data_IF_362999430512
#
_entry.id   IF_362999430512
#
_cell.length_a   1.000
_cell.length_b   1.000
_cell.length_c   1.000
_cell.angle_alpha   90.00
_cell.angle_beta   90.00
_cell.angle_gamma   90.00
#
_symmetry.space_group_name_H-M   'P 1'
#
loop_
_entity.id
_entity.type
_entity.pdbx_description
1 polymer ?
#
# COMPACT_ATOMS: atom_id res chain seq x y z
N UNK A 1 -1.76 -6.43 -28.74
CA UNK A 1 -0.41 -5.70 -28.19
C UNK A 1 -0.96 -4.52 -27.29
N UNK A 2 0.13 -4.50 -26.11
CA UNK A 2 0.00 -2.97 -25.12
C UNK A 2 0.28 -2.24 -25.67
N UNK A 3 0.02 -0.79 -25.67
CA UNK A 3 1.08 0.71 -26.23
C UNK A 3 1.89 0.33 -25.28
N UNK A 4 2.90 1.14 -26.17
CA UNK A 4 4.14 1.26 -25.70
C UNK A 4 4.31 2.38 -24.15
N UNK A 5 3.20 3.31 -23.72
CA UNK A 5 3.19 3.99 -22.65
C UNK A 5 3.06 3.41 -21.49
N UNK A 6 1.86 2.26 -21.52
CA UNK A 6 1.10 1.47 -20.80
C UNK A 6 2.52 0.56 -19.96
N UNK A 7 3.57 -0.29 -21.11
CA UNK A 7 4.40 -0.85 -20.63
C UNK A 7 5.77 -0.09 -19.83
N UNK A 8 5.74 0.93 -20.14
CA UNK A 8 6.97 1.93 -19.49
C UNK A 8 6.35 2.31 -17.87
N UNK A 9 4.75 2.33 -17.96
CA UNK A 9 4.77 3.05 -16.96
C UNK A 9 4.18 1.12 -16.22
N UNK A 10 3.82 0.42 -16.32
CA UNK A 10 4.20 -0.75 -15.55
C UNK A 10 5.83 -0.68 -15.00
N UNK A 11 6.97 -0.97 -16.04
CA UNK A 11 7.99 -1.24 -15.32
C UNK A 11 8.14 0.16 -14.26
N UNK A 12 8.00 1.50 -14.44
CA UNK A 12 7.97 2.15 -13.41
C UNK A 12 7.33 2.01 -11.99
N UNK A 13 6.31 1.98 -12.25
CA UNK A 13 5.72 0.95 -10.94
C UNK A 13 6.30 -0.18 -10.55
N UNK A 14 6.23 -0.96 -11.17
CA UNK A 14 7.06 -2.42 -10.44
C UNK A 14 8.53 -1.77 -9.82
N UNK A 15 9.75 -1.03 -10.75
CA UNK A 15 10.64 -0.44 -10.00
C UNK A 15 10.21 -0.13 -8.45
N UNK A 16 9.45 1.25 -8.89
CA UNK A 16 8.91 2.00 -7.34
C UNK A 16 8.55 1.39 -6.32
N UNK A 17 7.59 -0.12 -6.34
CA UNK A 17 7.09 -0.83 -5.48
C UNK A 17 8.14 -1.51 -4.92
N UNK A 18 9.73 -1.77 -5.82
CA UNK A 18 10.66 -2.52 -5.31
C UNK A 18 10.99 -1.73 -4.49
N UNK A 19 11.96 -0.58 -4.99
CA UNK A 19 12.35 0.39 -3.68
C UNK A 19 11.82 0.88 -2.62
N UNK A 20 10.44 0.61 -2.38
CA UNK A 20 9.25 0.75 -1.44
C UNK A 20 9.99 -0.11 -0.72
N UNK A 21 9.44 -1.19 -1.09
CA UNK A 21 9.84 -2.68 -0.33
C UNK A 21 11.04 -2.66 0.27
N UNK A 22 12.28 -2.27 -0.47
CA UNK A 22 13.20 -2.51 0.23
C UNK A 22 13.79 -1.66 1.33
N UNK A 23 13.17 -0.12 1.30
CA UNK A 23 13.09 0.48 2.41
C UNK A 23 12.73 -0.24 3.65
N UNK A 24 11.40 -0.07 3.67
CA UNK A 24 10.69 -0.97 4.53
C UNK A 24 11.66 -2.09 5.25
N UNK A 25 12.34 -3.17 4.32
CA UNK A 25 13.29 -4.13 4.67
C UNK A 25 14.56 -3.49 5.26
N UNK A 26 15.03 -2.34 4.83
CA UNK A 26 16.22 -1.33 5.94
C UNK A 26 15.69 -1.24 7.27
N UNK A 27 14.13 -0.62 7.05
CA UNK A 27 13.83 -0.18 8.76
C UNK A 27 13.55 -1.18 9.16
N UNK A 28 12.76 -2.15 9.17
CA UNK A 28 12.71 -3.31 9.77
C UNK A 28 14.27 -4.17 10.11
N UNK A 29 15.21 -4.08 9.42
CA UNK A 29 16.38 -4.48 10.31
C UNK A 29 16.78 -3.81 11.30
N UNK A 30 16.77 -2.43 11.19
CA UNK A 30 16.99 -1.49 11.85
C UNK A 30 16.58 -1.37 13.40
N UNK A 31 14.96 -1.40 13.11
CA UNK A 31 14.71 -1.86 14.26
C UNK A 31 14.93 -2.80 15.12
N UNK A 32 15.85 -4.15 14.79
CA UNK A 32 16.09 -5.06 15.81
C UNK A 32 17.26 -4.06 16.45
N UNK A 33 17.72 -3.11 16.06
CA UNK A 33 19.15 -2.68 16.90
C UNK A 33 18.59 -1.46 17.57
N UNK A 34 17.86 -0.37 17.48
CA UNK A 34 17.24 0.42 18.02
C UNK A 34 15.70 0.71 18.46
N UNK A 35 15.58 0.64 20.08
CA UNK A 35 13.70 0.54 20.01
C UNK A 35 13.08 1.40 19.83
N UNK A 36 14.07 3.18 19.68
CA UNK A 36 13.55 4.18 19.21
C UNK A 36 12.55 4.31 17.76
N UNK A 37 13.21 2.91 16.98
CA UNK A 37 12.22 3.24 15.90
C UNK A 37 10.83 2.29 15.65
N UNK A 38 10.99 1.64 16.88
CA UNK A 38 9.24 1.14 16.96
C UNK A 38 8.04 2.25 17.10
N UNK A 39 7.85 2.84 16.95
CA UNK A 39 7.27 4.33 17.21
C UNK A 39 6.04 3.66 16.21
N UNK A 40 4.70 4.63 16.39
CA UNK A 40 3.57 3.97 15.56
C UNK A 40 3.84 4.55 14.35
N UNK A 41 4.85 5.52 13.78
CA UNK A 41 5.21 6.32 12.21
C UNK A 41 5.26 4.83 11.31
N UNK A 42 6.27 4.19 12.07
CA UNK A 42 6.96 3.08 11.49
C UNK A 42 5.64 2.13 11.16
N UNK A 43 5.33 1.86 11.93
CA UNK A 43 3.86 1.01 11.55
C UNK A 43 2.76 0.84 11.08
N UNK A 44 2.18 2.94 10.85
CA UNK A 44 1.57 3.14 9.62
C UNK A 44 2.21 3.04 8.20
N UNK A 45 3.42 3.21 8.34
CA UNK A 45 3.94 2.91 7.04
C UNK A 45 4.43 1.30 6.29
N UNK A 46 4.55 0.50 7.41
CA UNK A 46 3.90 -0.54 7.35
C UNK A 46 3.03 -1.22 6.63
N UNK A 47 1.87 -0.43 7.45
CA UNK A 47 0.31 -0.72 6.91
C UNK A 47 0.30 -0.29 5.27
N UNK A 48 0.67 0.94 5.36
CA UNK A 48 0.31 1.82 4.04
C UNK A 48 1.01 0.87 2.80
N UNK A 49 2.51 0.61 3.14
CA UNK A 49 2.50 -0.54 1.51
C UNK A 49 2.08 -1.61 1.34
N UNK A 50 1.46 -1.83 2.64
CA UNK A 50 0.78 -3.72 2.42
C UNK A 50 -0.44 -3.19 1.48
N UNK A 51 -1.34 -2.19 1.74
CA UNK A 51 -2.38 -1.12 1.03
C UNK A 51 -1.82 -1.32 -0.19
N UNK A 52 -0.81 -0.42 -0.22
CA UNK A 52 -0.42 0.00 -1.91
C UNK A 52 -0.01 -1.46 -2.37
N UNK A 53 0.73 -2.69 -1.91
CA UNK A 53 1.28 -3.97 -2.80
C UNK A 53 -0.14 -4.83 -2.84
N UNK A 54 -1.33 -4.53 -2.77
CA UNK A 54 -2.59 -5.05 -2.81
C UNK A 54 -3.09 -4.35 -4.06
N UNK A 55 -2.93 -2.83 -3.97
CA UNK A 55 -3.19 -2.14 -5.00
C UNK A 55 -2.95 -2.38 -6.46
N UNK A 56 -1.49 -2.55 -6.01
CA UNK A 56 -0.64 -2.70 -7.43
C UNK A 56 -0.83 -4.11 -8.20
N UNK A 57 -0.95 -5.06 -7.27
CA UNK A 57 -1.12 -6.53 -7.60
C UNK A 57 -3.10 -6.34 -8.49
N UNK A 58 -3.96 -5.93 -7.61
CA UNK A 58 -5.29 -5.74 -7.93
C UNK A 58 -5.11 -4.96 -9.59
N UNK A 59 -4.69 -4.05 -9.37
CA UNK A 59 -4.37 -3.23 -10.51
C UNK A 59 -3.90 -4.14 -12.00
N UNK A 60 -2.43 -4.45 -11.82
CA UNK A 60 -2.16 -5.58 -12.59
C UNK A 60 -2.58 -6.40 -13.02
N UNK A 61 -3.38 -7.75 -11.87
CA UNK A 61 -3.80 -8.63 -12.55
C UNK A 61 -5.36 -8.56 -13.02
N UNK A 62 -6.37 -7.59 -12.24
CA UNK A 62 -7.93 -7.32 -12.76
C UNK A 62 -7.95 -6.33 -13.66
N UNK A 63 -7.18 -5.50 -13.87
CA UNK A 63 -7.22 -4.36 -15.21
C UNK A 63 -6.42 -4.71 -16.00
N UNK A 64 -5.40 -4.80 -15.67
CA UNK A 64 -4.40 -4.81 -16.96
C UNK A 64 -3.99 -5.99 -17.84
N UNK A 65 -4.48 -7.66 -17.10
CA UNK A 65 -4.20 -8.83 -17.79
C UNK A 65 -5.24 -8.75 -18.50
N UNK A 66 -6.38 -8.32 -17.64
CA UNK A 66 -8.03 -8.31 -18.74
C UNK A 66 -7.63 -7.79 -20.03
N UNK A 67 -7.74 -6.28 -19.42
CA UNK A 67 -7.61 -5.16 -20.99
C UNK A 67 -6.34 -5.94 -22.06
N UNK A 68 -5.58 -6.67 -22.15
CA UNK A 68 -4.74 -7.22 -22.82
C UNK A 68 -4.54 -8.49 -23.25
N UNK A 69 -5.37 -9.55 -23.28
CA UNK A 69 -6.05 -10.64 -23.34
C UNK A 69 -4.92 -11.92 -23.07
N UNK A 70 -4.15 -11.76 -22.06
CA UNK A 70 -3.95 -12.46 -21.58
C UNK A 70 -4.36 -13.79 -20.44
N UNK A 71 -5.39 -13.58 -20.89
CA UNK A 71 -6.56 -14.33 -19.45
C UNK A 71 -7.50 -14.76 -20.59
N UNK A 72 -7.65 -14.32 -22.61
CA UNK A 72 -8.12 -14.88 -23.21
C UNK A 72 -8.61 -16.47 -23.36
N UNK A 73 -7.80 -16.79 -23.31
CA UNK A 73 -8.29 -18.79 -23.22
C UNK A 73 -8.97 -19.20 -21.91
N UNK A 74 -8.92 -18.08 -20.40
CA UNK A 74 -9.92 -18.92 -19.38
C UNK A 74 -10.75 -18.24 -19.47
N UNK A 75 -11.23 -16.91 -20.31
CA UNK A 75 -13.00 -16.33 -20.00
C UNK A 75 -13.10 -17.08 -21.66
N UNK A 76 -12.46 -17.64 -22.11
CA UNK A 76 -13.10 -18.10 -23.88
C UNK A 76 -13.93 -19.65 -22.83
N UNK A 77 -13.57 -19.63 -22.05
CA UNK A 77 -13.95 -21.11 -21.35
C UNK A 77 -15.49 -20.68 -20.18
N UNK A 78 -15.34 -19.60 -19.76
CA UNK A 78 -15.98 -18.60 -18.79
C UNK A 78 -16.65 -17.25 -19.27
N UNK A 79 -17.95 -17.64 -20.05
CA UNK A 79 -18.42 -16.55 -20.55
C UNK A 79 -19.36 -15.40 -19.68
N UNK A 80 -20.03 -16.01 -18.38
CA UNK A 80 -19.97 -15.14 -17.47
C UNK A 80 -19.34 -14.49 -16.27
N UNK A 81 -18.19 -14.91 -16.33
CA UNK A 81 -17.22 -14.32 -15.28
C UNK A 81 -16.79 -12.83 -16.38
N UNK A 82 -16.88 -12.86 -17.35
CA UNK A 82 -16.84 -11.29 -18.46
C UNK A 82 -17.84 -10.26 -18.51
N UNK A 83 -18.94 -10.84 -17.71
CA UNK A 83 -20.20 -9.44 -17.29
C UNK A 83 -20.01 -9.17 -15.60
N UNK A 84 -19.41 -10.03 -15.03
CA UNK A 84 -19.31 -10.24 -13.58
C UNK A 84 -18.46 -9.33 -12.46
N UNK A 85 -17.30 -10.17 -13.55
CA UNK A 85 -15.49 -9.13 -12.88
C UNK A 85 -15.16 -7.72 -13.16
N UNK A 86 -15.83 -7.39 -14.12
CA UNK A 86 -15.87 -5.86 -14.58
C UNK A 86 -16.40 -4.84 -13.66
N UNK A 87 -17.63 -4.89 -13.18
CA UNK A 87 -17.85 -3.76 -12.03
C UNK A 87 -17.81 -4.49 -11.24
N UNK A 88 -17.47 -5.64 -10.55
CA UNK A 88 -16.57 -5.49 -8.95
C UNK A 88 -15.25 -5.46 -9.23
N UNK A 89 -14.28 -5.32 -10.12
CA UNK A 89 -13.01 -5.06 -9.90
C UNK A 89 -13.17 -3.45 -9.60
N UNK A 90 -13.84 -3.21 -10.72
CA UNK A 90 -13.92 -1.41 -10.49
C UNK A 90 -14.14 -0.83 -9.44
N UNK A 91 -15.25 -1.29 -8.60
CA UNK A 91 -16.12 -1.11 -7.26
C UNK A 91 -14.12 -1.02 -6.48
N UNK A 92 -13.89 -2.71 -6.59
CA UNK A 92 -12.83 -2.71 -5.55
C UNK A 92 -11.58 -1.78 -5.88
N UNK A 93 -11.35 -1.56 -6.90
CA UNK A 93 -10.12 -0.51 -7.39
C UNK A 93 -10.45 0.68 -6.52
N UNK A 94 -11.56 0.95 -6.50
CA UNK A 94 -11.99 2.32 -6.62
C UNK A 94 -12.39 2.70 -4.71
N UNK A 95 -12.60 0.96 -4.12
CA UNK A 95 -12.50 1.62 -2.64
C UNK A 95 -11.32 1.07 -2.37
N UNK A 96 -9.91 0.50 -2.88
CA UNK A 96 -8.72 -0.16 -2.48
C UNK A 96 -7.99 1.72 -2.45
N UNK A 97 -7.97 2.50 -3.92
CA UNK A 97 -7.78 3.81 -3.67
C UNK A 97 -8.09 4.97 -2.79
N UNK A 98 -9.26 4.76 -2.02
CA UNK A 98 -9.57 5.15 -1.12
C UNK A 98 -8.92 5.31 -0.39
N UNK A 99 -8.77 3.91 0.55
CA UNK A 99 -7.56 3.50 1.51
C UNK A 99 -6.07 4.20 1.62
N UNK A 100 -5.54 4.18 0.17
CA UNK A 100 -4.75 4.58 0.46
C UNK A 100 -4.43 6.18 0.37
N UNK A 101 -5.55 6.60 0.00
CA UNK A 101 -5.64 7.99 0.30
C UNK A 101 -5.67 8.75 2.38
N UNK A 102 -6.78 7.54 2.66
CA UNK A 102 -6.75 7.44 4.12
C UNK A 102 -5.39 7.06 4.62
N UNK A 103 -4.34 6.41 4.35
CA UNK A 103 -3.52 6.02 4.83
C UNK A 103 -2.11 7.64 4.50
N UNK A 104 -2.04 7.72 3.74
CA UNK A 104 -1.51 9.07 2.96
C UNK A 104 -1.83 10.31 4.10
N UNK A 105 -3.11 10.41 4.46
CA UNK A 105 -3.92 11.30 5.25
C UNK A 105 -3.61 11.06 6.21
N UNK A 106 -3.52 9.75 6.84
CA UNK A 106 -3.51 9.81 8.24
C UNK A 106 -1.47 9.76 8.94
N UNK A 107 -0.79 9.50 7.72
CA UNK A 107 0.77 9.43 7.70
C UNK A 107 1.01 11.26 7.77
N UNK A 108 0.37 11.92 7.05
CA UNK A 108 0.73 13.32 7.22
C UNK A 108 0.17 14.09 8.68
N UNK A 109 -1.10 13.96 8.94
CA UNK A 109 -1.68 14.03 9.92
C UNK A 109 -0.96 13.45 11.41
N UNK A 110 -0.02 12.31 11.62
CA UNK A 110 0.54 12.02 12.36
C UNK A 110 2.23 12.92 12.14
N UNK A 111 2.53 12.99 11.06
CA UNK A 111 3.75 14.14 11.48
C UNK A 111 3.43 15.69 11.51
N UNK A 112 2.63 16.15 10.92
CA UNK A 112 1.63 16.98 11.87
C UNK A 112 1.99 17.55 13.00
N UNK A 113 0.85 16.22 13.38
CA UNK A 113 0.99 16.67 15.46
C UNK A 113 2.41 15.95 16.26
N UNK A 114 2.99 15.80 15.77
CA UNK A 114 4.42 15.33 16.10
C UNK A 114 5.19 16.59 15.86
N UNK A 115 5.22 17.67 15.02
CA UNK A 115 5.79 18.79 14.75
C UNK A 115 4.95 20.22 15.64
N UNK A 116 3.08 20.12 15.76
CA UNK A 116 2.98 20.83 16.60
C UNK A 116 2.59 20.95 18.18
N UNK A 117 3.14 19.86 18.84
CA UNK A 117 3.05 19.58 20.12
C UNK A 117 4.19 18.28 20.38
N UNK A 118 5.38 19.14 19.90
CA UNK A 118 6.37 18.17 20.63
C UNK A 118 6.49 17.39 22.24
N UNK A 119 5.87 18.76 23.31
CA UNK A 119 6.05 17.78 24.29
C UNK A 119 4.90 17.39 25.13
N UNK A 120 3.75 17.01 23.64
CA UNK A 120 2.83 16.37 24.27
C UNK A 120 2.99 15.24 23.80
N UNK A 121 3.45 14.90 22.67
CA UNK A 121 3.39 13.81 21.91
C UNK A 121 4.96 12.66 22.19
N UNK A 122 6.02 13.09 23.49
CA UNK A 122 6.28 12.02 24.24
C UNK A 122 5.37 11.29 25.66
N UNK A 123 4.69 12.39 25.73
CA UNK A 123 3.75 11.72 26.77
C UNK A 123 2.39 10.72 26.23
N UNK A 124 2.15 11.31 25.25
CA UNK A 124 1.05 10.32 24.27
C UNK A 124 1.29 9.00 24.11
N UNK A 125 2.08 9.02 23.27
CA UNK A 125 3.14 7.86 22.58
C UNK A 125 3.78 7.06 23.85
N UNK A 126 4.94 7.78 24.61
CA UNK A 126 5.20 6.86 25.96
C UNK A 126 4.66 5.76 26.49
N UNK A 127 2.90 7.15 26.75
CA UNK A 127 2.37 6.26 27.67
C UNK A 127 1.53 4.95 27.41
N UNK A 128 1.41 4.79 26.38
CA UNK A 128 0.91 3.55 25.84
C UNK A 128 2.26 2.79 25.53
N UNK A 129 3.02 2.80 26.07
CA UNK A 129 4.44 1.74 25.91
C UNK A 129 4.99 1.67 27.50
N UNK A 130 4.26 2.61 28.63
CA UNK A 130 4.72 2.20 29.72
C UNK A 130 3.59 1.88 30.38
N UNK A 131 2.38 1.59 29.97
CA UNK A 131 1.55 0.66 30.40
C UNK A 131 1.89 -0.74 29.97
N UNK A 132 2.66 -1.34 30.10
CA UNK A 132 3.15 -2.67 29.55
C UNK A 132 4.62 -2.96 30.38
N UNK A 133 4.80 -1.97 31.40
CA UNK A 133 6.11 -2.11 32.58
C UNK A 133 5.36 -1.80 33.96
N UNK A 134 4.08 -1.77 34.05
CA UNK A 134 3.69 -2.25 35.69
C UNK A 134 2.73 -3.03 35.64
#
# INVERSE_FOLDING_TARGET
MMPPLQVIMLVFTTVSMLTYAFILLSVERLKKHEPFLKGSFFRLCATNFLVDAIFYLEFTVLMRFRKYGLLNDFFAAHPQLLTVVPPISIGLHYYIKMVVYLGEMSIAANRLTSAMRPITYEKFCLQKECFKFN
#
